data_IF_858089448470
#
_entry.id   IF_858089448470
#
_cell.length_a   1.000
_cell.length_b   1.000
_cell.length_c   1.000
_cell.angle_alpha   90.00
_cell.angle_beta   90.00
_cell.angle_gamma   90.00
#
_symmetry.space_group_name_H-M   'P 1'
#
loop_
_entity.id
_entity.type
_entity.pdbx_description
1 polymer ?
#
# COMPACT_ATOMS: atom_id res chain seq x y z
N UNK A 1 -39.75 -39.49 -37.59
CA UNK A 1 -39.30 -39.77 -36.30
C UNK A 1 -37.94 -40.63 -36.29
N UNK A 2 -36.84 -39.64 -35.69
CA UNK A 2 -35.74 -39.99 -35.08
C UNK A 2 -34.84 -40.76 -36.10
N UNK A 3 -33.49 -40.76 -36.04
CA UNK A 3 -32.65 -39.99 -35.58
C UNK A 3 -31.23 -39.39 -36.53
N UNK A 4 -31.11 -38.07 -36.50
CA UNK A 4 -29.93 -37.71 -36.88
C UNK A 4 -28.25 -38.40 -36.10
N UNK A 5 -28.32 -39.64 -36.49
CA UNK A 5 -26.88 -39.90 -35.59
C UNK A 5 -25.58 -39.21 -37.01
N UNK A 6 -24.89 -38.81 -36.66
CA UNK A 6 -23.35 -38.71 -36.91
C UNK A 6 -23.09 -36.83 -36.99
N UNK A 7 -22.57 -36.20 -36.11
CA UNK A 7 -22.03 -35.21 -36.13
C UNK A 7 -21.71 -34.37 -35.32
N UNK A 8 -21.35 -35.50 -34.01
CA UNK A 8 -21.00 -34.65 -32.64
C UNK A 8 -19.37 -35.53 -32.24
N UNK A 9 -18.55 -35.74 -33.21
CA UNK A 9 -17.18 -36.33 -32.84
C UNK A 9 -15.51 -35.59 -32.79
N UNK A 10 -16.24 -34.07 -33.32
CA UNK A 10 -15.43 -32.41 -33.48
C UNK A 10 -15.79 -31.95 -32.56
N UNK A 11 -15.41 -31.75 -31.43
CA UNK A 11 -14.96 -30.41 -30.16
C UNK A 11 -14.49 -31.09 -28.91
N UNK A 12 -13.17 -31.93 -29.17
CA UNK A 12 -12.91 -32.85 -27.91
C UNK A 12 -11.18 -32.39 -28.14
N UNK A 13 -10.61 -31.21 -28.63
CA UNK A 13 -9.32 -30.84 -28.51
C UNK A 13 -8.86 -29.37 -28.43
N UNK A 14 -9.93 -28.69 -27.75
CA UNK A 14 -9.03 -27.36 -26.84
C UNK A 14 -9.88 -27.20 -25.98
N UNK A 15 -9.63 -27.59 -24.87
CA UNK A 15 -9.31 -27.71 -23.62
C UNK A 15 -7.91 -27.37 -22.78
N UNK A 16 -7.28 -26.20 -23.82
CA UNK A 16 -6.81 -25.35 -22.69
C UNK A 16 -7.23 -24.17 -21.90
N UNK A 17 -6.35 -24.99 -20.43
CA UNK A 17 -6.44 -25.07 -19.61
C UNK A 17 -5.81 -23.08 -19.08
N UNK A 18 -6.69 -22.05 -19.33
CA UNK A 18 -5.85 -21.00 -19.01
C UNK A 18 -5.90 -20.57 -17.30
N UNK A 19 -4.91 -20.42 -16.99
CA UNK A 19 -4.86 -19.74 -15.52
C UNK A 19 -5.81 -18.54 -15.69
N UNK A 20 -7.19 -19.04 -15.02
CA UNK A 20 -7.84 -17.98 -14.33
C UNK A 20 -7.18 -16.95 -13.12
N UNK A 21 -6.73 -15.63 -14.23
CA UNK A 21 -6.02 -14.56 -13.01
C UNK A 21 -7.62 -14.46 -12.49
N UNK A 22 -7.49 -14.46 -11.36
CA UNK A 22 -8.33 -14.03 -10.43
C UNK A 22 -8.36 -13.01 -9.89
N UNK A 23 -8.35 -12.05 -10.72
CA UNK A 23 -9.12 -10.31 -9.83
C UNK A 23 -9.61 -10.66 -8.92
N UNK A 24 -8.74 -9.87 -7.32
CA UNK A 24 -9.82 -10.23 -6.34
C UNK A 24 -10.33 -8.97 -6.68
N UNK A 25 -11.34 -9.57 -6.78
CA UNK A 25 -12.45 -8.02 -6.81
C UNK A 25 -12.86 -7.95 -5.45
N UNK A 26 -11.91 -7.21 -4.78
CA UNK A 26 -12.36 -6.30 -3.68
C UNK A 26 -13.75 -5.48 -2.64
N UNK A 27 -13.82 -6.42 -1.70
CA UNK A 27 -15.47 -5.19 -1.26
C UNK A 27 -14.90 -4.10 -0.57
N UNK A 28 -14.41 -3.14 -0.84
CA UNK A 28 -14.02 -2.10 0.07
C UNK A 28 -14.98 -1.83 1.31
N UNK A 29 -14.31 -2.25 2.09
CA UNK A 29 -15.43 -1.61 3.55
C UNK A 29 -15.11 -0.45 3.46
N UNK A 30 -16.59 0.61 3.36
CA UNK A 30 -17.12 1.42 3.50
C UNK A 30 -16.82 2.09 4.51
N UNK A 31 -15.91 2.24 5.60
CA UNK A 31 -15.63 2.97 6.73
C UNK A 31 -14.94 4.41 6.38
N UNK A 32 -15.52 5.36 7.26
CA UNK A 32 -15.41 6.64 7.55
C UNK A 32 -14.61 6.83 8.95
N UNK A 33 -13.43 7.24 8.49
CA UNK A 33 -11.98 7.94 9.66
C UNK A 33 -12.10 9.33 9.94
N UNK A 34 -13.09 9.91 10.63
CA UNK A 34 -13.38 11.24 10.76
C UNK A 34 -11.77 12.24 11.02
N UNK A 35 -12.12 13.20 10.93
CA UNK A 35 -11.18 14.13 11.58
C UNK A 35 -11.28 14.44 12.81
N UNK A 36 -10.65 14.77 13.96
CA UNK A 36 -10.28 15.26 15.45
C UNK A 36 -9.62 16.43 15.14
N UNK A 37 -10.25 17.14 16.29
CA UNK A 37 -8.64 18.07 16.88
C UNK A 37 -7.80 17.34 18.01
N UNK A 38 -6.32 17.26 17.47
CA UNK A 38 -5.24 17.44 18.43
C UNK A 38 -4.60 18.44 19.16
N UNK A 39 -5.00 19.11 19.62
CA UNK A 39 -4.41 20.56 20.59
C UNK A 39 -4.94 21.69 19.47
N UNK A 40 -3.65 22.17 18.21
CA UNK A 40 -3.94 23.30 17.59
C UNK A 40 -4.25 22.30 15.76
N UNK A 41 -3.73 20.79 16.31
CA UNK A 41 -3.88 20.50 14.52
C UNK A 41 -5.33 19.70 14.40
N UNK A 42 -5.34 19.25 13.06
CA UNK A 42 -6.21 18.45 12.58
C UNK A 42 -5.67 16.46 12.87
N UNK A 43 -5.93 15.76 12.96
CA UNK A 43 -5.70 14.55 12.65
C UNK A 43 -7.00 13.38 12.21
N UNK A 44 -6.33 12.48 11.57
CA UNK A 44 -7.45 10.94 12.03
C UNK A 44 -6.21 10.37 12.56
N UNK A 45 -6.85 9.33 13.61
CA UNK A 45 -6.28 8.43 14.38
C UNK A 45 -7.27 7.71 14.90
N UNK A 46 -6.75 6.23 15.15
CA UNK A 46 -7.53 4.91 15.79
C UNK A 46 -6.79 3.77 15.74
N UNK A 47 -7.45 2.85 15.91
CA UNK A 47 -6.52 1.84 15.95
C UNK A 47 -8.00 0.48 14.79
N UNK A 48 -7.17 -0.15 14.31
CA UNK A 48 -7.99 -1.78 13.60
C UNK A 48 -7.05 -2.75 14.21
N UNK A 49 -8.07 -3.98 15.23
CA UNK A 49 -7.90 -5.16 15.65
C UNK A 49 -7.71 -5.96 14.42
N UNK A 50 -6.83 -7.02 13.90
CA UNK A 50 -6.36 -7.95 12.92
C UNK A 50 -6.66 -9.13 13.76
N UNK A 51 -7.74 -9.48 14.64
CA UNK A 51 -7.50 -10.70 14.99
C UNK A 51 -7.81 -12.15 13.63
N UNK A 52 -7.39 -13.22 13.85
CA UNK A 52 -6.15 -14.07 14.74
C UNK A 52 -5.03 -13.52 14.28
N UNK A 53 -4.56 -12.62 13.02
CA UNK A 53 -2.79 -12.51 13.13
C UNK A 53 -2.28 -11.83 14.10
N UNK A 54 -0.95 -12.08 13.63
CA UNK A 54 0.17 -11.47 15.05
C UNK A 54 0.79 -10.37 14.71
N UNK A 55 1.53 -10.12 15.70
CA UNK A 55 1.76 -8.35 15.61
C UNK A 55 3.02 -8.12 14.22
N UNK A 56 4.00 -9.42 14.16
CA UNK A 56 4.78 -9.49 12.85
C UNK A 56 4.19 -9.30 11.76
N UNK A 57 3.22 -9.94 11.49
CA UNK A 57 2.34 -10.42 10.37
C UNK A 57 1.30 -9.08 10.05
N UNK A 58 1.17 -8.49 10.95
CA UNK A 58 0.17 -7.13 10.73
C UNK A 58 1.31 -6.31 10.18
N UNK A 59 2.60 -6.04 10.72
CA UNK A 59 3.19 -5.21 10.29
C UNK A 59 3.80 -5.09 9.21
N UNK A 60 4.53 -6.75 8.65
CA UNK A 60 4.77 -6.73 7.97
C UNK A 60 3.92 -6.42 6.40
N UNK A 61 2.87 -6.87 6.75
CA UNK A 61 1.67 -6.49 5.57
C UNK A 61 1.64 -5.02 5.52
N UNK A 62 1.19 -4.07 6.61
CA UNK A 62 0.72 -3.07 6.48
C UNK A 62 2.54 -1.97 5.88
N UNK A 63 3.75 -2.38 6.27
CA UNK A 63 4.38 -1.94 5.64
C UNK A 63 4.92 -2.11 4.47
N UNK A 64 4.33 -3.25 3.76
CA UNK A 64 4.39 -4.09 2.68
C UNK A 64 3.52 -3.62 1.56
N UNK A 65 2.36 -3.15 2.24
CA UNK A 65 1.90 -2.22 1.46
C UNK A 65 1.69 -0.95 1.00
N UNK A 66 1.96 -0.22 2.08
CA UNK A 66 2.71 1.22 1.66
C UNK A 66 4.18 1.31 1.01
N UNK A 67 4.72 -0.09 1.06
CA UNK A 67 5.67 0.09 -0.51
C UNK A 67 5.25 0.42 -1.30
N UNK A 68 4.57 -0.81 -1.61
CA UNK A 68 3.87 -1.49 -2.83
C UNK A 68 2.55 -0.14 -3.56
N UNK A 69 2.25 0.64 -2.62
CA UNK A 69 1.36 1.54 -3.29
C UNK A 69 1.33 2.86 -2.74
N UNK A 70 2.41 3.41 -1.71
CA UNK A 70 2.90 4.57 -1.72
C UNK A 70 3.89 5.29 -2.19
N UNK A 71 5.03 4.55 -2.52
CA UNK A 71 6.17 4.25 -2.55
C UNK A 71 6.52 4.43 -4.12
N UNK A 72 7.37 5.98 -4.63
CA UNK A 72 7.03 5.78 -5.76
C UNK A 72 8.64 4.70 -6.76
N UNK A 73 9.58 4.66 -6.17
CA UNK A 73 10.41 3.68 -6.12
C UNK A 73 11.51 3.94 -4.66
N UNK A 74 12.12 2.63 -4.68
CA UNK A 74 12.68 2.21 -3.56
C UNK A 74 11.83 1.67 -1.99
N UNK A 75 12.24 2.34 -0.93
CA UNK A 75 10.95 3.03 0.14
C UNK A 75 11.15 4.29 0.03
N UNK A 76 10.94 5.23 -0.76
CA UNK A 76 10.64 6.34 -1.44
C UNK A 76 9.74 7.00 -0.33
N UNK A 77 9.36 8.31 0.22
CA UNK A 77 7.52 8.53 1.04
C UNK A 77 8.10 7.75 2.76
N UNK A 78 8.71 6.63 2.70
CA UNK A 78 9.24 6.25 3.78
C UNK A 78 9.87 6.65 4.64
N UNK A 79 9.87 7.89 6.34
CA UNK A 79 11.01 8.72 6.66
C UNK A 79 11.24 7.51 7.93
N UNK A 80 10.64 6.76 7.96
CA UNK A 80 10.92 5.90 9.77
C UNK A 80 10.37 4.88 9.87
N UNK A 81 11.71 3.39 9.72
CA UNK A 81 11.00 2.17 10.19
C UNK A 81 11.12 1.71 11.45
N UNK A 82 11.12 1.10 12.45
CA UNK A 82 11.29 0.23 13.57
C UNK A 82 10.44 -1.20 13.36
N UNK A 83 11.90 -2.32 13.51
CA UNK A 83 11.59 -3.49 13.44
C UNK A 83 11.39 -3.51 14.86
N UNK A 84 11.82 -3.17 16.07
CA UNK A 84 11.51 -3.42 17.33
C UNK A 84 10.39 -3.13 17.69
N UNK A 85 10.04 -1.99 17.23
CA UNK A 85 8.66 -1.24 17.64
C UNK A 85 7.55 -1.21 16.84
N UNK A 86 7.63 -1.88 15.56
CA UNK A 86 7.12 -2.54 14.61
C UNK A 86 6.35 -1.35 14.38
N UNK A 87 6.90 0.00 14.04
CA UNK A 87 6.52 1.10 13.78
C UNK A 87 6.95 1.50 12.37
N UNK A 88 6.25 2.29 11.36
CA UNK A 88 6.93 3.14 10.77
C UNK A 88 6.20 4.42 10.46
N UNK A 89 6.99 5.62 9.42
CA UNK A 89 5.91 6.21 9.29
C UNK A 89 6.50 7.01 7.81
N UNK A 90 5.49 7.46 7.36
CA UNK A 90 5.70 7.80 5.73
C UNK A 90 5.08 8.97 5.46
N UNK A 91 5.29 9.61 4.22
CA UNK A 91 4.62 10.80 3.47
C UNK A 91 3.36 10.55 2.27
N UNK A 92 2.42 10.43 3.08
CA UNK A 92 1.32 10.36 2.04
C UNK A 92 0.82 11.63 0.89
N UNK A 93 0.50 11.47 0.02
CA UNK A 93 0.11 12.73 -1.06
C UNK A 93 -1.13 11.51 -2.29
N UNK A 94 -2.40 12.07 -1.64
CA UNK A 94 -3.60 12.07 -1.68
C UNK A 94 -4.28 12.90 -2.41
N UNK A 95 -4.73 12.11 -3.64
CA UNK A 95 -5.28 13.08 -4.65
C UNK A 95 -7.11 13.27 -4.57
N UNK A 96 -7.66 14.23 -4.91
CA UNK A 96 -8.91 14.07 -4.82
C UNK A 96 -9.52 13.18 -6.16
N UNK A 97 -10.74 12.22 -5.92
CA UNK A 97 -11.94 11.99 -7.06
C UNK A 97 -12.20 12.08 -8.07
N UNK A 98 -12.51 11.96 -9.21
CA UNK A 98 -12.17 12.48 -10.45
C UNK A 98 -14.05 13.11 -10.20
N UNK A 99 -14.83 12.85 -9.31
CA UNK A 99 -16.12 13.34 -9.51
C UNK A 99 -16.02 14.75 -8.41
N UNK A 100 -15.31 14.45 -7.46
CA UNK A 100 -15.30 15.65 -5.88
C UNK A 100 -15.29 16.85 -6.85
N UNK A 101 -15.79 18.07 -6.22
CA UNK A 101 -16.03 19.25 -6.47
C UNK A 101 -14.66 20.12 -7.28
N UNK A 102 -13.76 20.17 -5.74
CA UNK A 102 -12.44 20.50 -5.75
C UNK A 102 -11.29 19.64 -6.25
N UNK A 103 -10.85 19.81 -7.35
CA UNK A 103 -9.35 19.00 -7.80
C UNK A 103 -8.59 19.40 -6.53
N UNK A 104 -8.13 18.70 -5.25
CA UNK A 104 -7.18 19.01 -4.30
C UNK A 104 -5.89 17.70 -4.24
N UNK A 105 -4.93 18.44 -4.46
CA UNK A 105 -3.73 17.40 -3.60
C UNK A 105 -3.83 17.34 -1.68
N UNK A 106 -3.57 16.70 -1.67
CA UNK A 106 -3.36 16.41 0.51
C UNK A 106 -2.38 15.85 0.36
N UNK A 107 -0.92 16.76 1.51
CA UNK A 107 -0.09 15.84 1.73
C UNK A 107 0.08 15.73 3.09
N UNK A 108 -0.12 14.72 3.90
CA UNK A 108 0.25 14.09 4.76
C UNK A 108 0.96 12.95 5.56
N UNK A 109 1.79 13.40 6.65
CA UNK A 109 2.36 12.26 7.32
C UNK A 109 1.48 11.17 8.14
N UNK A 110 1.89 9.92 7.94
CA UNK A 110 1.10 9.24 8.52
C UNK A 110 2.64 8.21 9.17
N UNK A 111 1.81 7.79 10.12
CA UNK A 111 2.20 6.78 11.32
C UNK A 111 1.39 5.81 11.94
N UNK A 112 2.25 5.00 11.53
CA UNK A 112 1.65 3.24 11.48
C UNK A 112 2.49 2.44 12.94
N UNK A 113 1.78 2.10 13.95
CA UNK A 113 2.09 1.36 14.90
C UNK A 113 1.28 -0.08 15.41
N UNK A 114 2.53 -1.28 14.82
CA UNK A 114 1.60 -2.27 15.71
C UNK A 114 1.67 -2.67 17.24
N UNK A 115 0.78 -2.95 18.02
CA UNK A 115 0.62 -3.76 19.54
C UNK A 115 -0.66 -4.81 19.95
N UNK A 116 -0.36 -5.60 20.44
CA UNK A 116 -1.27 -6.41 20.94
C UNK A 116 -2.37 -6.74 19.97
N UNK A 117 -1.87 -7.31 18.61
CA UNK A 117 -2.60 -7.74 17.66
C UNK A 117 -3.76 -5.95 16.75
N UNK A 118 -3.11 -5.21 17.39
CA UNK A 118 -3.56 -4.15 16.49
C UNK A 118 -2.82 -2.90 15.66
N UNK A 119 -3.09 -2.79 14.92
CA UNK A 119 -2.38 -1.55 13.87
C UNK A 119 -3.55 -0.06 14.44
N UNK A 120 -2.13 0.82 14.99
CA UNK A 120 -2.70 2.28 15.79
C UNK A 120 -2.21 2.87 14.48
N UNK A 121 -2.96 3.90 13.99
CA UNK A 121 -2.76 4.48 13.23
C UNK A 121 -2.90 6.40 13.44
N UNK A 122 -2.23 7.25 12.73
CA UNK A 122 -2.22 8.49 12.94
C UNK A 122 -1.58 9.19 11.73
N UNK A 123 -2.59 10.03 11.22
CA UNK A 123 -2.42 10.91 10.17
C UNK A 123 -2.65 12.53 10.68
N UNK A 124 -1.51 13.04 10.21
CA UNK A 124 -1.03 14.53 10.98
C UNK A 124 -0.76 15.16 9.93
N UNK A 125 -0.22 16.45 9.64
CA UNK A 125 0.43 17.77 9.20
C UNK A 125 -0.47 17.66 8.16
N UNK A 126 -1.28 17.94 7.99
CA UNK A 126 -2.20 17.82 6.83
C UNK A 126 -2.58 19.09 6.01
N UNK A 127 -2.04 19.17 4.91
CA UNK A 127 -1.51 20.20 3.50
C UNK A 127 -2.10 20.23 2.28
N UNK A 128 -2.71 20.95 1.98
CA UNK A 128 -3.95 21.53 0.90
C UNK A 128 -2.97 22.15 0.21
N UNK A 129 -3.02 21.49 -1.35
CA UNK A 129 -2.25 22.25 -2.69
C UNK A 129 -3.94 21.88 -3.42
N UNK A 130 -4.29 23.14 -3.71
CA UNK A 130 -5.66 23.44 -4.52
C UNK A 130 -5.42 23.56 -6.21
N UNK A 131 -5.86 22.96 -7.16
CA UNK A 131 -5.39 22.85 -8.36
C UNK A 131 -6.30 24.20 -8.88
N UNK A 132 -7.45 25.11 -7.81
CA UNK A 132 -8.11 26.29 -8.37
C UNK A 132 -7.37 27.48 -8.40
N UNK A 133 -6.18 27.50 -8.40
CA UNK A 133 -5.28 28.76 -8.11
C UNK A 133 -4.04 28.40 -8.89
N UNK A 134 -3.70 29.88 -10.15
CA UNK A 134 -2.77 29.66 -10.62
C UNK A 134 -1.18 29.65 -9.90
N UNK A 135 -1.21 30.19 -8.65
CA UNK A 135 -0.31 29.94 -7.97
C UNK A 135 -0.29 28.59 -7.30
N UNK A 136 0.21 27.30 -7.53
CA UNK A 136 0.52 26.58 -6.27
C UNK A 136 0.81 27.12 -5.20
N UNK A 137 -0.12 27.23 -4.13
CA UNK A 137 -0.50 27.59 -3.16
C UNK A 137 -0.72 26.33 -1.73
N UNK A 138 0.31 25.82 -1.09
CA UNK A 138 0.21 24.76 -0.25
C UNK A 138 -0.55 25.40 1.19
N UNK A 139 -1.35 25.75 1.64
CA UNK A 139 -2.29 25.43 3.10
C UNK A 139 -2.49 24.32 3.92
N UNK A 140 -1.97 24.93 5.19
CA UNK A 140 -2.53 23.80 6.24
C UNK A 140 -3.88 23.67 6.28
N UNK A 141 -4.44 22.19 6.52
CA UNK A 141 -6.18 22.20 7.16
C UNK A 141 -6.28 23.36 7.86
N UNK A 142 -5.62 23.36 9.22
CA UNK A 142 -5.71 24.51 10.47
C UNK A 142 -6.24 25.87 10.19
N UNK A 143 -6.00 26.20 8.69
CA UNK A 143 -6.15 27.81 8.15
C UNK A 143 -7.56 27.96 7.35
N UNK A 144 -8.50 26.50 7.30
CA UNK A 144 -9.45 26.27 6.73
C UNK A 144 -10.53 27.19 8.27
N UNK A 145 -11.57 27.27 7.75
CA UNK A 145 -12.59 28.08 8.48
C UNK A 145 -14.11 27.82 8.12
N UNK A 146 -14.18 26.12 8.09
CA UNK A 146 -15.75 25.44 7.68
C UNK A 146 -16.88 26.26 7.94
N UNK A 147 -17.12 27.13 9.12
CA UNK A 147 -17.94 27.38 9.54
C UNK A 147 -18.28 28.65 9.18
N UNK A 148 -17.67 29.46 8.18
CA UNK A 148 -17.63 30.55 7.35
C UNK A 148 -17.93 30.50 6.19
N UNK A 149 -16.94 29.20 6.04
CA UNK A 149 -16.99 29.03 3.67
C UNK A 149 -17.24 27.77 3.60
N UNK A 150 -18.26 27.32 3.08
CA UNK A 150 -18.85 26.63 2.94
C UNK A 150 -18.13 25.59 1.90
N UNK A 151 -16.98 26.57 0.88
CA UNK A 151 -15.96 25.68 0.34
C UNK A 151 -15.39 24.81 1.14
N UNK A 152 -14.77 25.16 2.41
CA UNK A 152 -13.75 24.70 3.09
C UNK A 152 -14.07 23.45 3.65
N UNK A 153 -15.57 23.58 4.25
CA UNK A 153 -16.08 22.07 4.96
C UNK A 153 -15.94 21.15 3.52
N UNK A 154 -16.26 21.28 2.44
CA UNK A 154 -15.77 20.51 1.45
C UNK A 154 -14.31 20.29 1.21
N UNK A 155 -14.43 21.54 1.07
CA UNK A 155 -12.81 20.44 1.17
C UNK A 155 -12.05 19.45 2.10
N UNK A 156 -12.61 19.91 3.68
CA UNK A 156 -12.26 18.74 4.78
C UNK A 156 -13.01 17.46 4.48
N UNK A 157 -14.38 17.70 3.59
CA UNK A 157 -15.24 16.43 3.22
C UNK A 157 -14.51 15.04 2.17
N UNK A 158 -13.78 16.14 1.58
CA UNK A 158 -12.91 15.50 0.27
C UNK A 158 -11.68 14.83 1.09
N UNK A 159 -11.15 15.38 1.79
CA UNK A 159 -10.12 15.14 2.43
C UNK A 159 -10.28 13.61 2.81
N UNK A 160 -11.70 13.59 4.11
CA UNK A 160 -11.59 12.53 4.75
C UNK A 160 -12.41 11.47 4.01
N UNK A 161 -12.95 11.60 2.68
CA UNK A 161 -13.15 10.51 1.93
C UNK A 161 -12.14 9.71 1.35
N UNK A 162 -11.32 10.40 0.70
CA UNK A 162 -9.70 9.75 0.09
C UNK A 162 -8.92 9.07 1.61
N UNK A 163 -8.66 10.00 1.91
CA UNK A 163 -8.13 9.45 3.32
C UNK A 163 -8.28 8.25 3.86
N UNK A 164 -10.04 8.01 3.99
CA UNK A 164 -10.65 7.05 4.20
C UNK A 164 -10.58 5.98 3.20
N UNK A 165 -10.64 6.20 2.25
CA UNK A 165 -10.59 4.83 1.15
C UNK A 165 -9.38 4.54 1.13
N UNK A 166 -7.97 5.37 1.48
CA UNK A 166 -6.90 4.95 1.42
C UNK A 166 -6.66 4.10 2.62
N UNK A 167 -6.98 4.15 3.99
CA UNK A 167 -7.19 3.49 5.10
C UNK A 167 -7.89 1.97 4.70
N UNK A 168 -9.11 2.01 4.26
CA UNK A 168 -9.61 0.99 3.98
C UNK A 168 -8.86 0.21 3.16
N UNK A 169 -8.11 0.29 2.22
CA UNK A 169 -7.22 -0.42 1.01
C UNK A 169 -6.20 -1.11 1.87
N UNK A 170 -5.86 -0.26 2.56
CA UNK A 170 -5.06 -0.56 3.48
C UNK A 170 -5.13 -2.00 4.19
N UNK A 171 -6.36 -1.64 5.36
CA UNK A 171 -6.94 -2.59 6.19
C UNK A 171 -7.30 -4.03 5.31
N UNK A 172 -7.85 -3.91 4.86
CA UNK A 172 -8.14 -5.03 3.71
C UNK A 172 -7.41 -5.38 2.97
N UNK A 173 -6.32 -5.07 2.99
CA UNK A 173 -4.69 -5.86 2.42
C UNK A 173 -4.45 -6.60 3.79
N UNK A 174 -4.18 -5.76 4.52
CA UNK A 174 -3.38 -6.35 5.67
C UNK A 174 -4.22 -7.61 5.99
N UNK A 175 -6.11 -7.95 6.13
CA UNK A 175 -6.36 -8.71 6.36
C UNK A 175 -6.55 -9.85 5.72
N UNK A 176 -6.29 -9.73 4.78
CA UNK A 176 -6.68 -10.89 3.10
C UNK A 176 -5.39 -11.02 2.82
N UNK A 177 -3.48 -10.20 2.66
CA UNK A 177 -2.71 -10.77 2.37
C UNK A 177 -2.04 -11.84 3.19
N UNK A 178 -1.83 -12.84 2.42
CA UNK A 178 -0.92 -14.11 3.50
C UNK A 178 0.35 -14.12 2.94
N UNK A 179 1.08 -14.00 3.56
CA UNK A 179 2.33 -13.20 4.35
C UNK A 179 2.69 -15.32 4.22
N UNK A 180 4.06 -15.27 3.82
CA UNK A 180 5.08 -16.25 4.40
C UNK A 180 5.51 -15.53 5.32
N UNK A 181 6.09 -16.66 6.68
CA UNK A 181 6.74 -16.02 7.53
C UNK A 181 7.85 -15.41 7.16
N UNK A 182 8.37 -14.36 7.76
CA UNK A 182 9.39 -13.51 7.93
C UNK A 182 10.45 -13.52 8.46
N UNK A 183 11.31 -14.33 7.94
CA UNK A 183 12.60 -15.05 8.41
C UNK A 183 13.66 -14.29 9.16
N UNK A 184 13.76 -13.27 7.95
CA UNK A 184 15.25 -12.49 7.65
C UNK A 184 15.09 -10.90 8.69
N UNK A 185 14.28 -10.91 9.96
CA UNK A 185 14.22 -9.40 10.40
C UNK A 185 15.36 -8.67 10.88
N UNK A 186 16.31 -9.53 11.03
CA UNK A 186 17.65 -8.69 11.33
C UNK A 186 18.33 -8.02 9.93
N UNK A 187 18.59 -8.88 8.85
CA UNK A 187 19.08 -8.17 7.53
C UNK A 187 18.01 -7.37 7.12
N UNK A 188 16.64 -7.47 7.05
CA UNK A 188 15.60 -6.25 6.91
C UNK A 188 15.89 -5.30 7.45
N UNK A 189 16.38 -5.46 8.71
CA UNK A 189 16.20 -3.87 9.99
C UNK A 189 17.55 -3.04 9.16
N UNK A 190 18.63 -4.12 8.61
CA UNK A 190 19.69 -3.33 8.68
C UNK A 190 20.06 -2.97 6.97
N UNK A 191 19.30 -3.34 6.14
CA UNK A 191 19.08 -3.38 4.61
C UNK A 191 20.68 -4.24 4.23
N UNK A 192 20.68 -5.05 4.68
CA UNK A 192 21.73 -6.12 3.94
C UNK A 192 20.60 -7.15 3.34
N UNK A 193 21.08 -8.01 1.89
CA UNK A 193 20.45 -8.82 1.18
C UNK A 193 21.21 -10.32 1.30
N UNK A 194 20.30 -11.15 1.37
CA UNK A 194 21.10 -12.36 2.11
C UNK A 194 20.13 -13.36 0.89
N UNK A 195 21.16 -14.66 0.89
CA UNK A 195 20.28 -15.67 -0.20
C UNK A 195 19.73 -16.16 0.82
N UNK A 196 18.20 -16.91 0.45
CA UNK A 196 17.37 -17.47 0.76
C UNK A 196 15.78 -16.61 1.37
N UNK A 197 16.70 -14.92 0.97
CA UNK A 197 15.42 -14.18 1.45
C UNK A 197 14.33 -14.26 0.33
N UNK A 198 13.04 -14.29 0.86
CA UNK A 198 11.61 -14.02 -0.16
C UNK A 198 11.85 -12.28 -0.52
N UNK A 199 11.37 -12.53 -1.94
CA UNK A 199 10.46 -11.10 -2.67
C UNK A 199 9.91 -10.38 -2.12
N UNK A 200 8.89 -10.25 -0.52
CA UNK A 200 8.48 -10.00 -0.15
C UNK A 200 9.54 -9.34 0.65
N UNK A 201 10.42 -10.32 1.39
CA UNK A 201 11.79 -9.70 2.61
C UNK A 201 12.39 -8.71 1.75
N UNK A 202 12.45 -8.80 0.21
CA UNK A 202 13.40 -8.02 0.00
C UNK A 202 12.73 -6.49 -0.34
N UNK A 203 11.54 -6.67 -0.38
CA UNK A 203 10.76 -5.42 -0.71
C UNK A 203 10.38 -4.68 0.53
N UNK A 204 10.54 -5.44 1.81
CA UNK A 204 10.47 -4.92 3.37
C UNK A 204 12.10 -4.28 3.67
N UNK A 205 12.64 -5.14 2.68
CA UNK A 205 14.23 -4.80 2.97
C UNK A 205 14.95 -3.31 2.46
N UNK A 206 14.40 -2.69 1.07
CA UNK A 206 14.88 -2.35 0.22
C UNK A 206 13.95 -1.03 -0.59
N UNK A 207 12.55 -1.74 -0.38
CA UNK A 207 11.18 -1.16 -1.23
C UNK A 207 11.32 -1.67 -2.79
N UNK A 208 11.04 -0.87 -3.33
CA UNK A 208 10.50 -1.63 -4.94
C UNK A 208 11.77 -1.10 -5.45
N UNK A 209 12.43 -2.31 -6.10
CA UNK A 209 13.02 -2.60 -7.70
C UNK A 209 12.81 -1.31 -8.48
N UNK A 210 13.88 -0.75 -9.02
CA UNK A 210 13.83 0.05 -10.07
C UNK A 210 13.17 -0.44 -11.70
N UNK A 211 13.82 -2.16 -11.66
CA UNK A 211 13.45 -2.78 -13.21
C UNK A 211 13.29 -4.03 -12.46
N UNK A 212 12.44 -5.04 -12.81
CA UNK A 212 11.96 -6.50 -12.44
C UNK A 212 12.01 -7.01 -14.49
N UNK A 213 12.80 -8.07 -14.38
CA UNK A 213 12.52 -8.97 -15.48
C UNK A 213 12.52 -10.38 -14.92
N UNK A 214 12.11 -11.16 -16.59
CA UNK A 214 12.37 -12.46 -15.93
C UNK A 214 12.31 -13.53 -17.01
N UNK A 215 13.53 -14.35 -17.04
CA UNK A 215 14.10 -15.14 -18.26
C UNK A 215 14.38 -16.54 -17.62
N UNK A 216 13.97 -17.28 -18.15
CA UNK A 216 14.19 -18.74 -17.90
C UNK A 216 13.79 -19.55 -16.54
N UNK A 217 12.67 -18.77 -15.73
CA UNK A 217 12.11 -18.74 -14.54
C UNK A 217 13.10 -18.19 -13.75
N UNK A 218 14.30 -17.28 -14.20
CA UNK A 218 14.71 -16.38 -12.86
C UNK A 218 14.49 -15.20 -12.88
N UNK A 219 13.91 -14.64 -11.83
CA UNK A 219 13.41 -13.15 -11.66
C UNK A 219 14.75 -12.20 -11.45
N UNK A 220 15.12 -11.39 -12.12
CA UNK A 220 16.30 -10.26 -11.63
C UNK A 220 15.53 -9.17 -11.71
N UNK A 221 15.74 -8.57 -10.20
CA UNK A 221 15.36 -7.30 -9.55
C UNK A 221 17.13 -6.18 -9.62
N UNK A 222 16.74 -5.03 -9.97
CA UNK A 222 17.57 -4.04 -9.82
C UNK A 222 17.41 -2.82 -9.57
N UNK A 223 18.12 -2.77 -8.38
CA UNK A 223 18.36 -1.61 -7.38
C UNK A 223 18.94 -0.28 -8.21
N UNK A 224 19.98 -0.67 -8.38
CA UNK A 224 21.07 0.30 -9.10
C UNK A 224 21.99 -0.33 -10.12
N UNK A 225 22.71 0.13 -11.04
CA UNK A 225 23.89 -0.47 -11.69
C UNK A 225 24.82 -1.27 -11.43
N UNK A 226 24.94 -1.07 -10.06
CA UNK A 226 26.09 -1.98 -9.20
C UNK A 226 24.91 -2.93 -8.29
N UNK A 227 23.43 -2.92 -7.67
CA UNK A 227 23.26 -3.80 -7.04
C UNK A 227 21.54 -4.23 -7.81
N UNK A 228 22.12 -5.66 -7.78
CA UNK A 228 21.06 -6.77 -8.61
C UNK A 228 20.79 -7.78 -7.29
N UNK A 229 19.45 -8.19 -7.19
CA UNK A 229 19.15 -9.48 -6.58
C UNK A 229 18.19 -10.71 -8.19
N UNK A 230 18.92 -11.81 -7.90
CA UNK A 230 18.53 -12.53 -9.23
C UNK A 230 17.63 -13.55 -7.62
N UNK A 231 16.55 -13.87 -8.17
CA UNK A 231 15.63 -14.77 -7.37
C UNK A 231 15.13 -16.16 -8.64
N UNK A 232 15.11 -17.04 -7.43
CA UNK A 232 15.17 -18.48 -7.91
C UNK A 232 14.32 -19.38 -7.34
N UNK A 233 12.71 -19.51 -7.68
CA UNK A 233 11.82 -20.24 -6.68
C UNK A 233 11.27 -19.04 -6.01
N UNK A 234 11.43 -18.13 -6.37
CA UNK A 234 10.81 -16.60 -5.00
C UNK A 234 11.61 -16.44 -4.05
N UNK A 235 12.91 -17.16 -4.09
CA UNK A 235 14.07 -16.81 -3.09
C UNK A 235 15.53 -16.16 -3.54
N UNK A 236 15.90 -15.15 -3.07
CA UNK A 236 17.03 -14.57 -3.28
C UNK A 236 18.46 -16.10 -3.68
N UNK A 237 19.02 -15.81 -4.92
CA UNK A 237 20.01 -16.94 -5.18
C UNK A 237 21.25 -16.17 -5.14
N UNK A 238 21.49 -15.20 -6.02
CA UNK A 238 22.54 -14.38 -6.09
C UNK A 238 22.41 -13.10 -5.99
N UNK A 239 23.47 -12.23 -5.29
CA UNK A 239 23.61 -11.23 -5.41
C UNK A 239 24.42 -10.45 -5.72
N UNK A 240 24.64 -9.29 -6.23
CA UNK A 240 25.45 -8.36 -6.86
C UNK A 240 25.53 -6.67 -6.05
N UNK A 241 26.37 -6.92 -5.56
CA UNK A 241 26.61 -5.13 -4.42
C UNK A 241 27.87 -4.69 -5.16
#
# INVERSE_FOLDING_TARGET
MITRLRLWVIVFLLGGVLPSLIAQTFTEQKNTYPLSADGSKYVVNGFIPFSPMNDESIYANALLWTIKNVCSAQRDGITEVSIPAKSFSCNLVLTSQADAKQKNTYYCTAQFQVKDGKLVYYLSNIQIESSVVIMKKVTPMEKLQPEKKPSHQETMDDFVQIESQMLNKLFDFVSTNQLSPITHWNEINIGKPVKGMTEDECLLAFGKPQTISESNGEVQWMYSSSFYLFFKNGCVETIIK
#
